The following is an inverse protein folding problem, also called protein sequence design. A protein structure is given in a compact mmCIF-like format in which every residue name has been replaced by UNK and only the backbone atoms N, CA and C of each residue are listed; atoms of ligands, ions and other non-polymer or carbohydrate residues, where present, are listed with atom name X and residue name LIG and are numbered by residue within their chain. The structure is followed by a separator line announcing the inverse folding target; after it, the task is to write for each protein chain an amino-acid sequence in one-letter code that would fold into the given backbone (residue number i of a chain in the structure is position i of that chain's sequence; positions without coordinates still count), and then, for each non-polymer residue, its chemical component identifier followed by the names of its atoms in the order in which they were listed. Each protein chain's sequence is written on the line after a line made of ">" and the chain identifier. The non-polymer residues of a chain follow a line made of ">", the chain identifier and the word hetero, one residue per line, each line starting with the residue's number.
data_IF_874242377184
#
_entry.id   IF_874242377184
#
_cell.length_a   1.000
_cell.length_b   1.000
_cell.length_c   1.000
_cell.angle_alpha   90.00
_cell.angle_beta   90.00
_cell.angle_gamma   90.00
#
_symmetry.space_group_name_H-M   'P 1'
#
loop_
_entity.id
_entity.type
_entity.pdbx_description
1 polymer ?
#
# COMPACT_ATOMS: atom_id res chain seq x y z
N UNK A 1 -29.88 -8.07 9.74
CA UNK A 1 -28.69 -7.54 10.59
C UNK A 1 -27.46 -8.15 10.55
N UNK A 2 -26.83 -9.04 10.01
CA UNK A 2 -25.46 -9.32 10.00
C UNK A 2 -24.89 -8.53 8.22
N UNK A 3 -25.26 -8.60 7.52
CA UNK A 3 -24.53 -7.46 6.42
C UNK A 3 -24.87 -6.22 6.49
N UNK A 4 -24.96 -5.50 7.21
CA UNK A 4 -25.40 -3.78 7.37
C UNK A 4 -24.28 -4.16 8.98
N UNK A 5 -24.13 -4.71 9.66
CA UNK A 5 -23.20 -4.46 10.47
C UNK A 5 -21.75 -5.23 10.35
N UNK A 6 -21.51 -5.85 9.50
CA UNK A 6 -20.42 -6.12 8.35
C UNK A 6 -19.53 -5.29 7.28
N UNK A 7 -21.07 -4.45 7.16
CA UNK A 7 -20.52 -2.93 6.00
C UNK A 7 -20.23 -1.99 6.85
N UNK A 8 -20.15 -1.87 8.23
CA UNK A 8 -20.11 -0.63 8.96
C UNK A 8 -19.12 -1.01 10.15
N UNK A 9 -18.41 -2.41 9.93
CA UNK A 9 -17.32 -2.62 10.85
C UNK A 9 -16.08 -2.59 10.28
N UNK A 10 -15.57 -1.78 10.99
CA UNK A 10 -13.72 -1.18 10.51
C UNK A 10 -12.73 -1.77 11.51
N UNK A 11 -11.53 -1.75 11.11
CA UNK A 11 -10.72 -1.67 12.50
C UNK A 11 -9.57 -0.50 12.12
N UNK A 12 -9.87 0.41 13.42
CA UNK A 12 -9.66 1.40 13.73
C UNK A 12 -8.26 1.85 13.93
N UNK A 13 -7.23 2.53 13.19
CA UNK A 13 -5.84 3.31 13.34
C UNK A 13 -5.75 3.65 15.14
N UNK A 14 -4.39 3.16 15.42
CA UNK A 14 -3.90 3.41 15.90
C UNK A 14 -3.23 4.48 16.34
N UNK A 15 -2.81 5.03 17.91
CA UNK A 15 -2.38 6.50 18.38
C UNK A 15 -0.88 6.82 16.67
N UNK A 16 -0.21 6.10 16.64
CA UNK A 16 1.03 6.35 15.68
C UNK A 16 0.27 6.42 14.60
N UNK A 17 -0.57 6.15 14.16
CA UNK A 17 -0.94 6.53 12.58
C UNK A 17 -1.78 7.56 12.90
N UNK A 18 -2.54 7.94 13.81
CA UNK A 18 -3.41 9.05 13.64
C UNK A 18 -2.20 10.37 13.75
N UNK A 19 -1.51 10.38 14.73
CA UNK A 19 0.10 11.13 15.16
C UNK A 19 0.33 11.78 13.90
N UNK A 20 0.21 10.86 12.53
CA UNK A 20 1.32 10.97 11.52
C UNK A 20 0.58 11.62 10.34
N UNK A 21 -1.03 11.73 10.55
CA UNK A 21 -2.18 12.78 9.89
C UNK A 21 -2.08 14.12 10.45
N UNK A 22 -0.58 14.53 11.29
CA UNK A 22 -0.35 16.09 11.42
C UNK A 22 0.35 16.40 10.50
N UNK A 23 0.07 17.77 10.06
CA UNK A 23 1.13 18.18 8.96
C UNK A 23 2.43 18.58 9.44
N UNK A 24 3.92 18.51 9.09
CA UNK A 24 5.23 19.14 9.62
C UNK A 24 5.88 20.42 9.27
N UNK A 25 7.08 20.41 8.92
CA UNK A 25 7.74 21.21 8.39
C UNK A 25 8.13 20.71 7.55
N UNK A 26 7.90 19.42 6.96
CA UNK A 26 8.42 18.19 5.73
C UNK A 26 7.65 18.05 5.22
N UNK A 27 6.27 17.17 5.60
CA UNK A 27 5.26 17.41 4.67
C UNK A 27 3.61 17.50 5.43
N UNK A 28 3.28 17.84 4.21
CA UNK A 28 1.61 18.56 4.13
C UNK A 28 0.83 17.87 4.20
N UNK A 29 -0.04 17.40 4.98
CA UNK A 29 -1.66 16.85 4.71
C UNK A 29 -2.63 17.43 5.00
N UNK A 30 -3.61 16.74 4.34
CA UNK A 30 -4.32 17.30 3.83
C UNK A 30 -5.87 16.17 3.67
N UNK A 31 -6.81 16.16 4.14
CA UNK A 31 -8.20 15.57 3.71
C UNK A 31 -8.77 15.93 2.67
N UNK A 32 -8.79 15.27 1.37
CA UNK A 32 -9.23 16.19 0.40
C UNK A 32 -10.84 15.24 -0.36
N UNK A 33 -12.11 15.59 0.13
CA UNK A 33 -13.16 14.46 -0.22
C UNK A 33 -12.67 13.21 0.38
N UNK A 34 -12.40 12.28 -0.98
CA UNK A 34 -12.25 11.46 -0.20
C UNK A 34 -11.04 10.19 -0.37
N UNK A 35 -9.74 11.63 -0.40
CA UNK A 35 -8.53 10.74 -0.51
C UNK A 35 -7.79 11.70 1.17
N UNK A 36 -6.38 11.18 1.44
CA UNK A 36 -5.63 11.39 2.39
C UNK A 36 -4.13 11.89 1.62
N UNK A 37 -4.01 13.19 1.54
CA UNK A 37 -2.80 13.49 0.78
C UNK A 37 -1.60 13.98 1.44
N UNK A 38 -0.22 13.17 1.41
CA UNK A 38 0.75 13.56 1.87
C UNK A 38 1.94 14.29 0.74
N UNK A 39 2.17 15.86 1.08
CA UNK A 39 2.61 16.38 -0.13
C UNK A 39 4.22 16.56 0.74
N UNK A 40 5.29 16.28 0.10
CA UNK A 40 6.57 16.71 0.74
C UNK A 40 6.53 18.43 0.38
N UNK A 41 7.04 18.78 1.72
CA UNK A 41 7.11 20.54 1.46
C UNK A 41 8.84 21.14 1.03
N UNK A 42 9.63 20.27 0.84
CA UNK A 42 10.81 20.60 0.67
C UNK A 42 10.94 20.58 -0.69
N UNK A 43 10.93 19.42 -1.75
CA UNK A 43 11.11 18.99 -2.87
C UNK A 43 9.94 19.38 -3.79
N UNK A 44 9.22 19.85 -4.78
CA UNK A 44 8.28 19.06 -6.04
C UNK A 44 7.79 18.06 -6.13
N UNK A 45 7.04 17.34 -5.89
CA UNK A 45 7.41 15.71 -6.11
C UNK A 45 6.99 15.56 -7.87
N UNK A 46 7.55 14.89 -8.27
CA UNK A 46 7.43 14.33 -9.52
C UNK A 46 6.81 12.88 -9.60
N UNK A 47 6.86 12.10 -8.27
CA UNK A 47 6.75 10.75 -8.58
C UNK A 47 5.48 10.74 -7.42
N UNK A 48 4.33 9.56 -7.37
CA UNK A 48 3.32 9.62 -6.93
C UNK A 48 3.08 8.29 -6.55
N UNK A 49 2.85 8.25 -4.97
CA UNK A 49 1.79 6.65 -4.58
C UNK A 49 0.78 6.62 -4.24
N UNK A 50 -0.11 6.09 -5.05
CA UNK A 50 -1.49 6.05 -4.83
C UNK A 50 -1.57 4.09 -3.90
N UNK A 51 -2.30 4.56 -2.41
CA UNK A 51 -2.38 4.02 -1.99
C UNK A 51 -3.80 3.14 -1.55
N UNK A 52 -3.89 1.82 -1.28
CA UNK A 52 -5.13 1.13 -1.48
C UNK A 52 -5.62 0.43 0.28
N UNK A 53 -6.00 0.78 1.08
CA UNK A 53 -6.29 0.37 2.43
C UNK A 53 -7.05 -1.08 2.05
N UNK A 54 -6.38 -1.79 2.87
CA UNK A 54 -7.05 -3.05 3.47
C UNK A 54 -8.39 -3.17 3.51
N UNK A 55 -9.03 -4.66 4.03
CA UNK A 55 -10.28 -4.91 3.54
C UNK A 55 -11.36 -4.86 4.88
N UNK A 56 -11.72 -3.33 5.30
CA UNK A 56 -12.19 -3.22 6.94
C UNK A 56 -10.75 -2.37 8.09
N UNK A 57 -10.14 -1.72 6.99
CA UNK A 57 -9.08 -1.27 8.08
C UNK A 57 -9.11 0.26 6.99
N UNK A 58 -8.83 1.09 8.30
CA UNK A 58 -9.14 2.28 8.08
C UNK A 58 -8.13 2.92 7.29
N UNK A 59 -8.28 4.05 6.84
CA UNK A 59 -7.48 4.13 5.85
C UNK A 59 -6.08 4.85 6.33
N UNK A 60 -6.80 5.65 7.79
CA UNK A 60 -5.49 6.14 8.55
C UNK A 60 -4.28 5.23 8.93
N UNK A 61 -4.95 4.38 8.90
CA UNK A 61 -4.02 3.12 9.43
C UNK A 61 -2.61 3.19 8.99
N UNK A 62 -2.89 3.64 7.67
CA UNK A 62 -1.27 3.79 6.42
C UNK A 62 -0.46 4.81 6.59
N UNK A 63 -1.22 6.19 7.61
CA UNK A 63 -1.12 7.49 7.41
C UNK A 63 1.08 7.93 8.29
N UNK A 64 1.12 6.85 9.01
CA UNK A 64 2.71 6.40 9.18
C UNK A 64 3.55 6.53 8.66
N UNK A 65 3.56 5.18 7.51
CA UNK A 65 4.39 4.99 6.79
C UNK A 65 4.26 5.97 5.36
N UNK A 66 3.10 6.37 5.11
CA UNK A 66 2.76 7.44 3.70
C UNK A 66 3.15 9.41 4.39
N UNK A 67 3.40 9.36 5.73
CA UNK A 67 4.27 10.35 6.25
C UNK A 67 5.85 10.41 5.99
N UNK A 68 6.04 8.57 6.47
CA UNK A 68 7.12 8.69 6.05
C UNK A 68 7.99 8.70 4.70
N UNK A 69 7.67 8.19 3.43
CA UNK A 69 7.19 8.10 2.74
C UNK A 69 7.53 9.15 1.62
N UNK A 70 6.70 10.43 2.25
CA UNK A 70 6.57 11.56 1.44
C UNK A 70 7.30 12.39 1.63
N UNK A 71 8.28 12.15 3.28
CA UNK A 71 9.67 12.84 3.56
C UNK A 71 11.11 12.68 2.63
N UNK A 72 10.50 11.95 1.68
CA UNK A 72 11.61 11.58 0.64
C UNK A 72 11.30 11.62 -0.85
N UNK A 73 10.28 12.88 -0.77
CA UNK A 73 9.84 13.70 -2.29
C UNK A 73 8.93 12.79 -2.62
N UNK A 74 8.47 11.70 -2.16
CA UNK A 74 7.68 11.17 -2.86
C UNK A 74 6.10 11.93 -2.76
N UNK A 75 5.17 12.15 -3.57
CA UNK A 75 3.98 12.01 -3.11
C UNK A 75 3.08 10.81 -2.78
N UNK A 76 2.28 10.91 -1.47
CA UNK A 76 1.58 9.74 -1.26
C UNK A 76 0.16 10.06 -1.16
N UNK A 77 -0.66 9.29 -1.93
CA UNK A 77 -2.19 9.51 -1.59
C UNK A 77 -2.95 8.24 -1.45
N UNK A 78 -3.42 8.11 -0.22
CA UNK A 78 -4.17 7.27 0.63
C UNK A 78 -5.96 7.62 -0.21
N UNK A 79 -6.32 6.58 -0.44
CA UNK A 79 -7.72 6.72 -1.12
C UNK A 79 -8.71 6.07 -0.03
N UNK A 80 -9.79 6.61 0.20
CA UNK A 80 -10.47 6.11 1.44
C UNK A 80 -11.44 5.32 0.59
N UNK A 81 -11.84 4.13 0.74
CA UNK A 81 -12.91 3.17 0.01
C UNK A 81 -14.12 3.01 0.64
N UNK A 82 -15.11 3.22 -0.09
CA UNK A 82 -16.62 2.94 -0.01
C UNK A 82 -16.72 1.69 1.04
N UNK A 83 -17.20 1.95 2.00
CA UNK A 83 -17.51 0.74 2.98
C UNK A 83 -16.12 0.05 3.73
N UNK A 84 -14.98 0.89 3.65
CA UNK A 84 -13.73 0.48 3.88
C UNK A 84 -13.58 -0.97 2.95
N UNK A 85 -14.06 -1.00 1.53
CA UNK A 85 -13.71 -2.00 0.46
C UNK A 85 -13.13 -1.70 -0.33
N UNK A 86 -11.90 -1.69 -0.96
CA UNK A 86 -11.33 -1.23 -1.86
C UNK A 86 -11.79 -1.91 -3.49
N UNK A 87 -11.96 -3.11 -3.53
CA UNK A 87 -12.62 -3.94 -4.51
C UNK A 87 -13.91 -2.77 -5.44
N UNK A 88 -14.84 -2.30 -4.34
CA UNK A 88 -15.24 -1.34 -4.84
C UNK A 88 -15.08 0.05 -5.40
N UNK A 89 -14.15 0.71 -4.80
CA UNK A 89 -13.94 1.90 -5.49
C UNK A 89 -12.15 1.64 -5.99
N UNK A 90 -12.09 0.25 -6.90
CA UNK A 90 -10.69 -0.09 -7.57
C UNK A 90 -10.33 1.58 -8.51
N UNK A 91 -11.35 1.82 -9.13
CA UNK A 91 -10.88 2.69 -10.53
C UNK A 91 -10.80 4.29 -9.94
N UNK A 92 -10.95 4.34 -8.09
CA UNK A 92 -10.61 6.27 -7.93
C UNK A 92 -9.49 6.36 -8.59
N UNK A 93 -8.13 5.46 -8.00
CA UNK A 93 -6.89 6.10 -8.72
C UNK A 93 -7.06 6.93 -9.99
N UNK A 94 -7.46 6.78 -10.76
CA UNK A 94 -7.26 6.87 -12.16
C UNK A 94 -8.01 9.12 -11.88
N UNK A 95 -8.90 8.99 -10.78
CA UNK A 95 -9.21 10.48 -10.77
C UNK A 95 -8.22 11.13 -10.03
N UNK A 96 -7.41 10.63 -9.12
CA UNK A 96 -5.96 11.13 -8.40
C UNK A 96 -4.70 11.88 -9.91
N UNK A 97 -4.66 10.68 -10.49
CA UNK A 97 -3.80 10.98 -11.63
C UNK A 97 -4.33 12.06 -12.16
N UNK A 98 -5.76 12.11 -13.00
CA UNK A 98 -5.98 13.61 -13.42
C UNK A 98 -6.11 14.45 -12.88
N UNK A 99 -5.97 14.32 -11.18
CA UNK A 99 -6.30 15.57 -10.38
C UNK A 99 -4.76 16.60 -10.16
N UNK A 100 -3.63 15.66 -10.11
CA UNK A 100 -2.19 15.76 -9.68
C UNK A 100 -1.65 16.00 -11.07
N UNK A 101 -1.57 15.99 -12.65
CA UNK A 101 -0.90 16.54 -12.97
C UNK A 101 0.63 16.78 -13.47
N UNK A 102 0.91 17.58 -11.90
CA UNK A 102 2.23 17.89 -12.32
C UNK A 102 3.37 16.31 -11.70
N UNK A 103 2.47 15.46 -11.18
CA UNK A 103 2.92 14.04 -11.13
C UNK A 103 3.35 13.10 -12.33
N UNK A 104 4.69 12.68 -12.98
CA UNK A 104 4.83 12.55 -14.28
C UNK A 104 4.86 11.10 -13.75
N UNK A 105 4.93 10.19 -12.79
CA UNK A 105 5.24 9.09 -12.66
C UNK A 105 4.33 8.26 -11.91
N UNK A 106 3.65 7.99 -11.96
CA UNK A 106 2.39 7.20 -11.00
C UNK A 106 2.26 5.52 -10.43
N UNK A 107 2.90 5.28 -8.90
CA UNK A 107 2.44 4.03 -8.95
C UNK A 107 1.48 3.99 -7.70
N UNK A 108 0.86 2.50 -8.15
CA UNK A 108 0.04 2.15 -6.86
C UNK A 108 -0.13 1.35 -6.53
N UNK A 109 -0.99 0.48 -5.06
CA UNK A 109 -0.73 -0.06 -4.49
C UNK A 109 -1.78 -0.64 -3.36
N UNK A 110 -0.81 -1.45 -2.19
CA UNK A 110 -1.86 -1.63 -1.28
C UNK A 110 -2.07 -2.64 -0.11
N UNK A 111 -2.85 -2.71 1.01
CA UNK A 111 -2.66 -3.70 1.89
C UNK A 111 -3.42 -4.69 1.41
N UNK A 112 -3.07 -6.35 1.46
CA UNK A 112 -3.93 -7.51 1.47
C UNK A 112 -5.09 -6.82 0.27
N UNK A 113 -6.50 -6.96 0.33
CA UNK A 113 -7.19 -7.23 -0.47
C UNK A 113 -6.98 -5.09 -1.31
N UNK A 114 -6.95 -4.58 -0.67
CA UNK A 114 -6.25 -3.18 -1.29
C UNK A 114 -5.11 -3.49 -2.24
N UNK A 115 -3.91 -4.63 -2.12
CA UNK A 115 -3.17 -4.51 -3.30
C UNK A 115 -3.59 -5.92 -4.51
N UNK A 116 -4.60 -6.24 -3.95
CA UNK A 116 -5.65 -7.23 -4.64
C UNK A 116 -6.30 -6.15 -5.87
N UNK A 117 -6.82 -5.15 -5.18
CA UNK A 117 -7.61 -3.96 -5.96
C UNK A 117 -6.56 -3.08 -6.87
N UNK A 118 -5.75 -2.83 -6.51
CA UNK A 118 -4.61 -2.35 -7.43
C UNK A 118 -4.07 -2.79 -8.31
N UNK A 119 -3.80 -4.04 -8.12
CA UNK A 119 -3.86 -5.05 -9.30
C UNK A 119 -4.93 -4.89 -10.50
N UNK A 120 -6.24 -5.01 -9.89
CA UNK A 120 -7.49 -5.05 -10.74
C UNK A 120 -7.38 -3.56 -11.56
N UNK A 121 -6.87 -2.27 -10.96
CA UNK A 121 -6.88 -1.27 -11.83
C UNK A 121 -5.85 -1.76 -12.91
N UNK A 122 -4.71 -1.59 -12.26
CA UNK A 122 -3.42 -1.75 -12.99
C UNK A 122 -3.29 -2.24 -14.30
N UNK A 123 -4.36 -3.84 -13.95
CA UNK A 123 -4.00 -4.40 -15.35
C UNK A 123 -5.20 -4.15 -16.13
N UNK A 124 -5.65 -2.75 -15.85
CA UNK A 124 -7.42 -2.86 -16.78
C UNK A 124 -6.77 -1.29 -17.74
N UNK A 125 -5.92 -0.36 -16.89
CA UNK A 125 -5.16 0.72 -17.87
C UNK A 125 -3.77 0.87 -17.10
N UNK A 126 -2.70 -0.33 -17.98
CA UNK A 126 -1.43 -0.73 -17.54
C UNK A 126 -0.84 0.91 -17.85
N UNK A 127 -0.83 1.44 -18.81
CA UNK A 127 0.03 2.93 -18.89
C UNK A 127 -0.39 3.58 -18.05
N UNK A 128 -0.90 3.79 -17.11
CA UNK A 128 -1.36 5.34 -16.35
C UNK A 128 -0.18 4.36 -14.99
N UNK A 129 0.45 4.26 -14.88
CA UNK A 129 0.84 3.71 -13.93
C UNK A 129 2.68 3.10 -14.49
N UNK A 130 3.51 3.69 -13.38
CA UNK A 130 4.65 2.99 -13.52
C UNK A 130 5.30 1.62 -13.11
N UNK A 131 4.49 1.20 -11.38
CA UNK A 131 4.60 -0.10 -10.67
C UNK A 131 3.47 0.00 -10.15
N UNK A 132 3.38 -1.28 -9.44
CA UNK A 132 2.80 -2.11 -8.74
C UNK A 132 3.35 -2.38 -7.22
N UNK A 133 2.92 -1.66 -5.76
CA UNK A 133 3.55 -1.93 -4.94
C UNK A 133 1.81 -3.19 -4.05
N UNK A 134 2.76 -4.39 -3.64
CA UNK A 134 1.84 -5.22 -2.82
C UNK A 134 2.37 -5.31 -1.54
N UNK A 135 1.85 -5.11 -0.35
CA UNK A 135 1.60 -5.11 0.89
C UNK A 135 1.06 -6.60 1.33
N UNK A 136 1.22 -7.85 2.13
CA UNK A 136 0.82 -8.82 2.31
C UNK A 136 -0.12 -9.34 1.30
N UNK A 137 -0.06 -9.21 -0.41
CA UNK A 137 -1.18 -9.37 -1.24
C UNK A 137 -0.68 -10.12 -2.22
N UNK A 138 -1.83 -10.21 -3.08
CA UNK A 138 -1.17 -11.29 -4.49
C UNK A 138 -2.05 -10.52 -5.64
N UNK A 139 -1.65 -11.09 -6.91
CA UNK A 139 -2.67 -10.88 -7.79
C UNK A 139 -3.18 -12.13 -8.27
N UNK A 140 -4.38 -12.58 -9.18
CA UNK A 140 -4.98 -13.89 -9.82
C UNK A 140 -4.90 -13.52 -11.32
N UNK A 141 -5.16 -14.92 -11.85
CA UNK A 141 -5.49 -14.86 -13.19
C UNK A 141 -6.02 -13.76 -13.74
N UNK A 142 -7.06 -13.38 -13.60
CA UNK A 142 -8.41 -12.73 -13.82
C UNK A 142 -7.98 -11.10 -14.02
N UNK A 143 -6.91 -10.87 -13.13
CA UNK A 143 -5.81 -9.20 -12.60
C UNK A 143 -3.97 -9.65 -12.88
N UNK A 144 -4.00 -10.57 -14.27
CA UNK A 144 -2.62 -10.60 -13.82
C UNK A 144 -1.87 -9.50 -14.55
N UNK A 145 -0.80 -9.31 -14.20
CA UNK A 145 -0.02 -8.25 -14.53
C UNK A 145 1.43 -8.38 -15.63
N UNK A 146 1.63 -9.75 -15.92
CA UNK A 146 2.76 -9.84 -16.82
C UNK A 146 2.46 -9.56 -18.14
N UNK A 147 3.74 -9.24 -18.96
CA UNK A 147 3.84 -8.44 -20.09
C UNK A 147 3.03 -6.85 -19.98
N UNK A 148 2.85 -6.48 -19.03
CA UNK A 148 2.39 -5.15 -19.50
C UNK A 148 3.23 -3.70 -18.79
N UNK A 149 4.32 -3.96 -18.61
CA UNK A 149 5.27 -3.19 -18.97
C UNK A 149 5.61 -2.36 -17.30
N UNK A 150 4.98 -3.37 -16.15
CA UNK A 150 4.66 -2.77 -15.28
C UNK A 150 5.54 -3.40 -14.03
N UNK A 151 6.84 -2.46 -13.64
CA UNK A 151 7.38 -2.87 -12.42
C UNK A 151 6.70 -3.08 -11.10
N UNK A 152 6.99 -4.25 -10.57
CA UNK A 152 6.23 -5.13 -8.89
C UNK A 152 7.51 -4.75 -8.09
N UNK A 153 6.68 -4.63 -6.88
CA UNK A 153 7.33 -4.98 -5.84
C UNK A 153 6.05 -5.67 -4.87
N UNK A 154 6.54 -6.68 -4.68
CA UNK A 154 5.74 -7.33 -3.29
C UNK A 154 6.82 -7.56 -2.04
N UNK A 155 6.12 -7.18 -1.03
CA UNK A 155 6.50 -7.15 0.39
C UNK A 155 5.56 -8.10 1.51
N UNK A 156 6.03 -9.40 1.72
CA UNK A 156 5.06 -10.27 2.77
C UNK A 156 5.99 -10.42 3.96
N UNK A 157 5.56 -10.63 4.92
CA UNK A 157 5.67 -11.01 6.19
C UNK A 157 6.33 -12.68 6.24
N UNK A 158 7.26 -12.85 6.91
CA UNK A 158 7.58 -15.18 7.14
C UNK A 158 6.85 -15.49 7.80
N UNK A 159 6.17 -14.65 9.30
CA UNK A 159 4.97 -15.02 9.88
C UNK A 159 3.20 -14.62 9.60
N UNK A 160 3.30 -14.36 8.14
CA UNK A 160 2.33 -14.08 7.50
C UNK A 160 1.18 -15.35 7.50
N UNK A 161 -0.02 -15.59 8.47
CA UNK A 161 -0.99 -16.21 8.46
C UNK A 161 -2.36 -15.94 7.37
N UNK A 162 -2.34 -15.18 6.52
CA UNK A 162 -2.88 -14.79 5.69
C UNK A 162 -2.79 -14.97 4.32
N UNK A 163 -1.70 -13.82 3.74
CA UNK A 163 -1.25 -13.81 2.51
C UNK A 163 -0.02 -14.33 2.86
N UNK A 164 0.00 -15.68 2.84
CA UNK A 164 0.91 -17.16 3.11
C UNK A 164 1.94 -16.99 2.08
N UNK A 165 3.33 -17.39 2.18
CA UNK A 165 3.91 -17.55 1.88
C UNK A 165 3.56 -18.43 0.16
N UNK A 166 2.71 -19.39 0.66
CA UNK A 166 2.10 -20.85 -0.70
C UNK A 166 1.35 -20.06 -1.75
N UNK A 167 0.73 -19.03 -0.97
CA UNK A 167 -0.38 -17.56 -1.72
C UNK A 167 0.38 -16.85 -2.41
N UNK A 168 1.26 -16.54 -2.05
CA UNK A 168 2.42 -15.63 -2.54
C UNK A 168 3.03 -16.23 -4.04
N UNK A 169 3.62 -17.37 -3.51
CA UNK A 169 4.47 -18.18 -4.76
C UNK A 169 3.28 -18.48 -5.55
N UNK A 170 1.57 -19.07 -5.58
CA UNK A 170 1.22 -19.31 -6.30
C UNK A 170 0.75 -18.63 -7.01
N UNK A 171 1.00 -17.22 -6.73
CA UNK A 171 0.77 -16.11 -7.10
C UNK A 171 1.49 -14.81 -8.76
N UNK A 172 3.21 -16.04 -8.70
CA UNK A 172 4.12 -15.85 -9.67
C UNK A 172 4.02 -15.89 -10.90
N UNK A 173 3.20 -16.35 -11.58
CA UNK A 173 2.64 -16.43 -12.65
C UNK A 173 1.87 -15.37 -13.28
N UNK A 174 1.64 -15.17 -12.44
CA UNK A 174 0.60 -13.86 -12.90
C UNK A 174 0.94 -12.35 -12.74
N UNK A 175 2.80 -12.47 -12.61
CA UNK A 175 3.28 -11.06 -12.17
C UNK A 175 4.35 -11.25 -12.73
N UNK A 176 4.98 -9.99 -13.19
CA UNK A 176 6.03 -9.72 -14.16
C UNK A 176 7.38 -10.71 -13.69
N UNK A 177 8.02 -11.21 -14.94
CA UNK A 177 9.33 -12.00 -14.42
C UNK A 177 10.19 -11.49 -13.50
N UNK A 178 10.40 -10.18 -13.58
CA UNK A 178 11.55 -9.16 -12.53
C UNK A 178 10.89 -8.27 -11.60
N UNK A 179 9.62 -9.41 -11.03
CA UNK A 179 9.03 -8.86 -9.72
C UNK A 179 9.82 -8.91 -9.07
N UNK A 180 10.27 -7.93 -8.38
CA UNK A 180 11.21 -7.84 -6.48
C UNK A 180 10.06 -8.30 -5.63
N UNK A 181 10.45 -9.71 -5.27
CA UNK A 181 9.67 -10.67 -4.24
C UNK A 181 11.06 -9.94 -2.33
N UNK A 182 10.29 -9.69 -1.39
CA UNK A 182 11.09 -9.40 -0.74
C UNK A 182 10.26 -9.86 0.63
N UNK A 183 10.77 -10.71 1.24
CA UNK A 183 10.46 -11.51 2.39
C UNK A 183 10.70 -10.40 3.95
N UNK A 184 9.86 -10.19 4.69
CA UNK A 184 10.41 -9.26 6.25
C UNK A 184 10.45 -10.55 6.90
N UNK A 185 11.35 -10.88 7.33
CA UNK A 185 11.91 -11.70 8.18
C UNK A 185 11.15 -11.45 10.11
N UNK A 186 10.43 -11.68 10.56
CA UNK A 186 9.45 -12.43 11.08
C UNK A 186 8.36 -11.25 11.39
N UNK A 187 8.36 -10.61 9.89
CA UNK A 187 6.77 -10.05 9.66
C UNK A 187 5.86 -10.64 9.87
N UNK A 188 4.48 -10.11 9.87
CA UNK A 188 3.02 -10.99 10.12
C UNK A 188 2.54 -9.91 9.37
N UNK A 189 0.85 -10.51 8.68
CA UNK A 189 -0.09 -9.64 7.58
C UNK A 189 -0.70 -8.53 8.77
N UNK A 190 -0.54 -8.37 10.24
CA UNK A 190 -1.39 -7.42 11.04
C UNK A 190 -0.26 -6.04 10.56
N UNK A 191 0.72 -6.58 10.88
CA UNK A 191 2.15 -5.54 10.97
C UNK A 191 1.98 -4.41 9.46
N UNK A 192 1.14 -4.99 8.83
CA UNK A 192 1.72 -3.95 7.51
C UNK A 192 1.22 -2.68 7.73
N UNK A 193 0.27 -2.14 8.68
CA UNK A 193 -0.04 -0.90 8.92
C UNK A 193 -0.73 -0.67 10.03
N UNK A 194 -0.98 0.18 11.17
CA UNK A 194 -0.79 0.79 12.21
C UNK A 194 -2.22 0.91 12.68
N UNK A 195 -2.91 -0.52 13.08
CA UNK A 195 -4.90 -0.52 13.27
C UNK A 195 -4.79 -1.56 14.79
N UNK A 196 -5.95 -1.80 15.30
CA UNK A 196 -6.44 -2.90 15.97
C UNK A 196 -6.07 -2.45 17.34
N UNK A 197 -5.60 -1.54 17.79
CA UNK A 197 -5.24 -1.63 19.07
C UNK A 197 -4.03 -2.98 19.68
N UNK A 198 -2.85 -3.04 18.66
CA UNK A 198 -1.96 -4.26 18.92
C UNK A 198 -2.98 -5.65 18.74
N UNK A 199 -4.10 -5.49 18.38
CA UNK A 199 -4.54 -7.09 18.45
C UNK A 199 -4.43 -7.62 17.36
N UNK A 200 -3.86 -8.70 17.10
CA UNK A 200 -3.60 -9.99 16.08
C UNK A 200 -5.47 -9.80 14.96
N UNK A 201 -4.63 -9.51 13.33
CA UNK A 201 -5.94 -9.68 12.78
C UNK A 201 -6.60 -11.35 13.08
N UNK A 202 -7.76 -11.64 12.92
CA UNK A 202 -8.14 -13.09 12.95
C UNK A 202 -7.42 -14.10 11.95
N UNK A 203 -6.77 -15.22 12.33
CA UNK A 203 -6.29 -16.05 11.15
C UNK A 203 -4.60 -15.50 11.13
N UNK A 204 -4.04 -14.47 11.45
CA UNK A 204 -2.95 -14.56 11.20
C UNK A 204 -1.98 -14.82 12.73
N UNK A 205 -0.56 -14.72 12.28
CA UNK A 205 0.52 -15.19 13.16
C UNK A 205 1.14 -14.35 14.13
N UNK A 206 1.69 -14.65 15.09
CA UNK A 206 2.74 -13.45 15.76
C UNK A 206 3.39 -13.20 14.96
N UNK A 207 3.90 -12.01 14.96
CA UNK A 207 4.92 -11.67 14.34
C UNK A 207 6.14 -11.71 15.53
N UNK A 208 7.57 -11.96 14.80
CA UNK A 208 8.70 -12.42 15.66
C UNK A 208 9.72 -11.06 15.85
N UNK A 209 8.73 -9.83 15.27
CA UNK A 209 9.96 -8.64 15.25
C UNK A 209 8.79 -7.31 15.94
N UNK A 210 9.18 -6.22 16.43
CA UNK A 210 8.03 -4.87 16.54
C UNK A 210 7.42 -4.82 15.49
N UNK A 211 6.28 -3.72 15.23
CA UNK A 211 5.52 -3.20 14.58
C UNK A 211 6.48 -2.43 13.70
N UNK A 212 6.82 -1.00 14.28
CA UNK A 212 7.53 -0.17 14.06
C UNK A 212 8.96 -0.55 13.24
N UNK A 213 9.72 -1.86 13.37
CA UNK A 213 10.33 -2.47 12.59
C UNK A 213 9.89 -2.61 11.35
N UNK A 214 8.97 -3.91 11.44
CA UNK A 214 8.25 -4.24 10.00
C UNK A 214 8.18 -3.01 8.88
N UNK A 215 7.30 -1.66 10.04
CA UNK A 215 6.98 -0.65 8.96
C UNK A 215 8.65 0.12 8.66
N UNK A 216 9.66 0.77 9.17
CA UNK A 216 10.76 0.59 8.71
C UNK A 216 11.09 0.03 7.42
N UNK A 217 11.33 -1.30 7.20
CA UNK A 217 11.33 -2.13 6.96
C UNK A 217 10.48 -1.83 4.94
N UNK A 218 9.63 -1.86 5.48
CA UNK A 218 8.49 -1.60 4.26
C UNK A 218 8.46 0.37 3.76
N UNK A 219 8.75 1.22 4.50
CA UNK A 219 8.81 2.09 3.83
C UNK A 219 9.76 2.49 3.35
N UNK A 220 11.05 1.99 3.63
CA UNK A 220 13.17 1.62 2.86
C UNK A 220 12.50 1.21 1.74
N UNK A 221 12.14 -0.23 1.78
CA UNK A 221 12.09 -0.83 0.34
C UNK A 221 10.49 -0.15 -0.91
N UNK A 222 9.64 0.64 -0.08
CA UNK A 222 8.65 1.06 -0.94
C UNK A 222 9.59 2.53 -1.37
N UNK A 223 10.12 3.00 -0.46
CA UNK A 223 10.87 4.12 -0.96
C UNK A 223 11.91 3.77 -1.86
N UNK A 224 12.74 3.05 -2.00
CA UNK A 224 13.82 2.72 -2.80
C UNK A 224 13.57 2.41 -3.97
N UNK A 225 12.61 1.38 -4.36
CA UNK A 225 11.60 1.16 -5.03
C UNK A 225 10.83 2.03 -6.26
N UNK A 226 10.31 3.03 -5.50
CA UNK A 226 9.84 4.30 -6.41
C UNK A 226 11.02 5.05 -7.08
N UNK A 227 11.78 5.46 -6.27
CA UNK A 227 13.07 6.26 -6.96
C UNK A 227 13.60 5.61 -7.47
N UNK A 228 14.06 4.63 -7.85
CA UNK A 228 14.37 3.43 -8.58
C UNK A 228 16.08 3.76 -8.06
N UNK A 229 16.68 3.65 -6.89
CA UNK A 229 17.74 4.11 -6.22
C UNK A 229 18.14 2.61 -6.66
N UNK A 230 19.35 2.55 -7.42
CA UNK A 230 20.11 1.66 -8.25
C UNK A 230 20.74 1.28 -7.16
N UNK A 231 20.89 -0.30 -6.91
CA UNK A 231 22.21 -0.85 -6.27
C UNK A 231 22.94 -0.27 -7.04
N UNK A 232 23.94 0.45 -6.86
CA UNK A 232 25.17 0.48 -7.43
C UNK A 232 26.09 -0.89 -7.38
N UNK A 233 26.12 -1.78 -8.26
CA UNK A 233 27.11 -3.10 -8.26
C UNK A 233 27.98 -3.14 -7.77
N UNK A 234 28.53 -3.06 -6.57
CA UNK A 234 29.92 -3.00 -6.30
C UNK A 234 30.30 -4.67 -6.72
#
# INVERSE_FOLDING_TARGET
>A
MGVIKYLTFSLSADEEALLAMNSTSEVKVEEIGTTIVFTPTKTLPTKGFIYYPGGQVEPESFAYAANEIAKSGIMVVIQKMPFNLAMIGKDRGFQIIDTYEAIEQWYIGGFSLGGVSACMAASRQPESFSGVILYASYTTKGYALTDLGLQVLSLSGSNDGLATKAKIEKAKPYLPKDTIYLEIEGGNHTQMAIYGGGNLQKGDNKAGISRIDQQKVLIEKTTAFILQEEKESK
#
